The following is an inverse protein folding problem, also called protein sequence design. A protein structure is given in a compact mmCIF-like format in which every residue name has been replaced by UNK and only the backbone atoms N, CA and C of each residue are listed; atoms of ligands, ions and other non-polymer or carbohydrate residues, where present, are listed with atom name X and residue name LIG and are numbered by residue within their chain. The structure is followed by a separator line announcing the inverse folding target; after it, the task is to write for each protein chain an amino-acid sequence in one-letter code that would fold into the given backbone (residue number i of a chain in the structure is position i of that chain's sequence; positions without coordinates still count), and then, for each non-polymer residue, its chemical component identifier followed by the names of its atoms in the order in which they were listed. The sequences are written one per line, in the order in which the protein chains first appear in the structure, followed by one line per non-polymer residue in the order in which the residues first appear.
data_IF_820996461871
#
_entry.id   IF_820996461871
#
_cell.length_a   1.000
_cell.length_b   1.000
_cell.length_c   1.000
_cell.angle_alpha   90.00
_cell.angle_beta   90.00
_cell.angle_gamma   90.00
#
_symmetry.space_group_name_H-M   'P 1'
#
loop_
_entity.id
_entity.type
_entity.pdbx_description
1 polymer ?
#
# COMPACT_ATOMS: atom_id res chain seq x y z
N UNK A 1 -43.09 -12.60 -0.37
CA UNK A 1 -42.92 -13.41 -1.39
C UNK A 1 -41.50 -12.89 -1.38
N UNK A 2 -40.03 -13.13 -0.83
CA UNK A 2 -38.85 -12.44 -0.28
C UNK A 2 -38.51 -13.48 -1.90
N UNK A 3 -37.56 -12.01 -2.35
CA UNK A 3 -36.26 -12.50 -3.08
C UNK A 3 -34.92 -12.92 -2.29
N UNK A 4 -35.08 -14.47 -1.99
CA UNK A 4 -33.36 -14.24 -1.47
C UNK A 4 -32.63 -14.71 -2.88
N UNK A 5 -31.88 -13.50 -2.92
CA UNK A 5 -30.56 -13.39 -3.75
C UNK A 5 -29.47 -14.68 -3.66
N UNK A 6 -29.64 -15.04 -3.91
CA UNK A 6 -28.68 -16.59 -4.79
C UNK A 6 -27.78 -15.71 -5.38
N UNK A 7 -27.09 -14.90 -4.42
CA UNK A 7 -25.36 -14.56 -5.10
C UNK A 7 -24.84 -15.43 -5.28
N UNK A 8 -23.85 -15.87 -6.39
CA UNK A 8 -22.63 -16.39 -6.93
C UNK A 8 -21.82 -16.40 -5.55
N UNK A 9 -21.16 -17.20 -5.31
CA UNK A 9 -19.99 -17.33 -4.36
C UNK A 9 -18.76 -16.79 -5.19
N UNK A 10 -17.77 -16.11 -4.33
CA UNK A 10 -17.00 -15.70 -4.71
C UNK A 10 -15.85 -16.57 -5.65
N UNK A 11 -15.56 -17.88 -5.90
CA UNK A 11 -15.04 -18.77 -6.65
C UNK A 11 -15.48 -18.69 -8.08
N UNK A 12 -16.88 -18.53 -8.48
CA UNK A 12 -18.16 -18.50 -9.16
C UNK A 12 -17.81 -17.46 -9.69
N UNK A 13 -17.72 -16.25 -8.93
CA UNK A 13 -17.77 -14.78 -9.55
C UNK A 13 -16.58 -14.94 -10.62
N UNK A 14 -15.21 -15.01 -10.12
CA UNK A 14 -13.89 -15.24 -10.11
C UNK A 14 -14.33 -16.59 -11.41
N UNK A 15 -14.65 -17.21 -11.27
CA UNK A 15 -14.42 -17.54 -12.90
C UNK A 15 -15.48 -17.66 -14.18
N UNK A 16 -16.80 -16.68 -13.94
CA UNK A 16 -17.76 -16.29 -14.59
C UNK A 16 -16.85 -14.86 -15.17
N UNK A 17 -15.94 -14.22 -14.31
CA UNK A 17 -15.35 -12.68 -15.50
C UNK A 17 -13.91 -13.49 -15.63
N UNK A 18 -13.45 -14.55 -15.14
CA UNK A 18 -12.54 -15.03 -16.04
C UNK A 18 -13.07 -15.46 -17.49
N UNK A 19 -13.34 -16.31 -17.20
CA UNK A 19 -14.19 -16.98 -18.60
C UNK A 19 -15.14 -15.50 -19.50
N UNK A 20 -15.51 -14.68 -19.20
CA UNK A 20 -16.33 -14.00 -19.94
C UNK A 20 -14.89 -12.62 -20.75
N UNK A 21 -13.68 -12.86 -20.34
CA UNK A 21 -12.55 -12.32 -20.74
C UNK A 21 -11.53 -13.08 -21.46
N UNK A 22 -11.91 -14.41 -21.10
CA UNK A 22 -11.30 -15.28 -22.05
C UNK A 22 -11.80 -14.90 -24.03
N UNK A 23 -13.36 -14.75 -23.42
CA UNK A 23 -14.30 -15.26 -24.38
C UNK A 23 -14.58 -13.90 -24.96
N UNK A 24 -13.93 -12.63 -24.42
CA UNK A 24 -13.96 -11.43 -25.33
C UNK A 24 -13.55 -11.00 -26.25
N UNK A 25 -13.74 -10.04 -27.28
CA UNK A 25 -12.65 -9.84 -28.19
C UNK A 25 -11.85 -8.46 -27.35
N UNK A 26 -10.61 -8.16 -27.15
CA UNK A 26 -9.99 -7.04 -26.69
C UNK A 26 -10.89 -5.67 -27.17
N UNK A 27 -11.23 -5.19 -26.60
CA UNK A 27 -11.26 -3.93 -27.42
C UNK A 27 -10.63 -2.66 -26.85
N UNK A 28 -9.87 -2.64 -26.20
CA UNK A 28 -8.39 -1.48 -25.54
C UNK A 28 -7.63 -2.34 -25.77
N UNK A 29 -6.12 -1.42 -25.81
CA UNK A 29 -5.14 -2.07 -25.95
C UNK A 29 -4.30 -2.44 -24.77
N UNK A 30 -4.69 -2.14 -24.05
CA UNK A 30 -4.29 -2.31 -22.50
C UNK A 30 -4.86 -3.71 -21.61
N UNK A 31 -6.29 -4.27 -22.45
CA UNK A 31 -6.31 -5.52 -21.97
C UNK A 31 -5.61 -6.28 -22.38
N UNK A 32 -4.67 -6.43 -23.28
CA UNK A 32 -3.90 -7.57 -24.29
C UNK A 32 -2.34 -7.73 -23.00
N UNK A 33 -2.15 -6.58 -22.24
CA UNK A 33 -1.40 -6.49 -21.11
C UNK A 33 -1.35 -7.55 -19.89
N UNK A 34 -0.44 -8.14 -19.88
CA UNK A 34 -0.10 -9.33 -18.89
C UNK A 34 -0.23 -8.33 -17.50
N UNK A 35 0.76 -7.74 -17.45
CA UNK A 35 0.56 -6.79 -15.78
C UNK A 35 -1.12 -6.40 -15.66
N UNK A 36 -1.52 -5.71 -16.53
CA UNK A 36 -3.07 -5.35 -16.74
C UNK A 36 -3.84 -6.07 -16.04
N UNK A 37 -3.68 -7.17 -16.92
CA UNK A 37 -4.47 -8.92 -16.16
C UNK A 37 -4.10 -9.28 -14.58
N UNK A 38 -2.79 -9.56 -14.56
CA UNK A 38 -2.35 -9.60 -13.31
C UNK A 38 -2.88 -8.20 -12.11
N UNK A 39 -3.15 -7.39 -12.43
CA UNK A 39 -4.11 -6.01 -11.73
C UNK A 39 -5.29 -6.46 -11.29
N UNK A 40 -5.74 -7.13 -12.50
CA UNK A 40 -7.36 -7.30 -11.99
C UNK A 40 -7.82 -8.77 -10.96
N UNK A 41 -6.69 -9.60 -11.63
CA UNK A 41 -6.74 -10.87 -10.72
C UNK A 41 -6.13 -10.48 -9.08
N UNK A 42 -5.53 -9.72 -8.73
CA UNK A 42 -5.36 -8.92 -7.55
C UNK A 42 -6.39 -8.00 -6.84
N UNK A 43 -7.22 -7.59 -8.06
CA UNK A 43 -8.58 -6.57 -7.23
C UNK A 43 -9.50 -7.97 -6.75
N UNK A 44 -9.39 -8.55 -7.65
CA UNK A 44 -10.78 -9.98 -6.86
C UNK A 44 -10.08 -10.98 -5.70
N UNK A 45 -8.99 -10.92 -5.55
CA UNK A 45 -8.22 -11.61 -4.62
C UNK A 45 -8.08 -10.74 -3.80
N UNK A 46 -8.29 -9.33 -3.66
CA UNK A 46 -8.37 -8.42 -2.37
C UNK A 46 -9.96 -8.62 -1.87
N UNK A 47 -10.65 -8.13 -3.13
CA UNK A 47 -12.43 -8.10 -3.12
C UNK A 47 -12.26 -9.35 -1.91
N UNK A 48 -12.44 -10.98 -1.86
CA UNK A 48 -12.51 -11.52 -1.46
C UNK A 48 -11.75 -11.99 -0.17
N UNK A 49 -10.44 -11.61 -0.04
CA UNK A 49 -9.82 -11.53 1.41
C UNK A 49 -10.55 -10.86 2.53
N UNK A 50 -10.66 -9.71 1.35
CA UNK A 50 -11.55 -8.11 2.52
C UNK A 50 -13.10 -8.46 2.84
N UNK A 51 -13.85 -9.63 2.12
CA UNK A 51 -15.16 -10.03 2.61
C UNK A 51 -14.67 -11.18 3.44
N UNK A 52 -13.41 -12.30 3.67
CA UNK A 52 -13.32 -12.81 4.87
C UNK A 52 -12.76 -11.86 6.37
N UNK A 53 -12.78 -10.73 6.19
CA UNK A 53 -12.33 -10.26 7.12
C UNK A 53 -13.50 -9.40 8.25
N UNK A 54 -13.80 -10.09 9.08
CA UNK A 54 -14.27 -10.00 10.28
C UNK A 54 -14.16 -8.69 10.66
N UNK A 55 -13.50 -7.65 10.68
CA UNK A 55 -13.17 -6.56 12.05
C UNK A 55 -12.79 -5.46 10.65
N UNK A 56 -13.85 -4.70 10.03
CA UNK A 56 -13.25 -4.13 8.81
C UNK A 56 -12.60 -2.92 9.75
N UNK A 57 -11.37 -2.49 9.42
CA UNK A 57 -10.50 -1.53 9.70
C UNK A 57 -10.11 -0.22 8.81
N UNK A 58 -9.48 0.93 8.67
CA UNK A 58 -9.12 1.77 7.77
C UNK A 58 -8.65 1.29 6.87
N UNK A 59 -7.41 0.29 6.85
CA UNK A 59 -6.67 -0.56 5.87
C UNK A 59 -7.15 -1.10 5.21
N UNK A 60 -8.42 -1.66 5.51
CA UNK A 60 -9.14 -2.55 4.40
C UNK A 60 -9.78 -1.50 2.92
N UNK A 61 -10.02 -0.26 3.56
CA UNK A 61 -10.52 0.41 2.84
C UNK A 61 -9.21 1.29 2.17
N UNK A 62 -8.16 1.27 2.33
CA UNK A 62 -7.18 1.66 1.92
C UNK A 62 -6.58 0.40 0.64
N UNK A 63 -6.62 -0.42 0.83
CA UNK A 63 -6.00 -1.63 0.63
C UNK A 63 -7.11 -1.69 -0.90
N UNK A 64 -8.68 -1.54 -0.54
CA UNK A 64 -9.26 -1.45 -2.11
C UNK A 64 -8.78 -0.93 -2.84
N UNK A 65 -8.78 0.58 -2.65
CA UNK A 65 -8.86 1.56 -3.48
C UNK A 65 -7.59 1.97 -3.80
N UNK A 66 -6.62 1.20 -2.96
CA UNK A 66 -4.94 1.15 -3.80
C UNK A 66 -5.23 -0.26 -5.10
N UNK A 67 -5.66 -1.51 -4.58
CA UNK A 67 -6.15 -2.45 -5.71
C UNK A 67 -6.11 -1.84 -6.83
N UNK A 68 -7.23 -1.20 -6.90
CA UNK A 68 -8.17 -0.62 -7.93
C UNK A 68 -7.61 0.32 -8.89
N UNK A 69 -6.32 1.11 -8.05
CA UNK A 69 -5.55 2.21 -8.80
C UNK A 69 -4.68 1.61 -9.81
N UNK A 70 -3.80 0.11 -9.21
CA UNK A 70 -3.11 -0.13 -10.36
C UNK A 70 -3.72 -0.89 -11.63
N UNK A 71 -5.04 -1.66 -11.91
CA UNK A 71 -5.26 -1.57 -13.18
C UNK A 71 -5.44 -0.46 -13.84
N UNK A 72 -6.07 0.32 -13.37
CA UNK A 72 -6.78 2.19 -13.46
C UNK A 72 -5.38 2.84 -14.00
N UNK A 73 -3.78 2.81 -13.69
CA UNK A 73 -3.20 3.45 -13.63
C UNK A 73 -2.20 3.00 -15.07
N UNK A 74 -2.29 1.42 -15.01
CA UNK A 74 -1.71 0.86 -15.73
C UNK A 74 -2.35 1.28 -17.49
N UNK A 75 -4.03 0.81 -17.35
CA UNK A 75 -4.89 1.40 -18.52
C UNK A 75 -4.07 2.77 -19.17
N UNK A 76 -4.35 3.65 -18.19
CA UNK A 76 -3.88 4.94 -18.53
C UNK A 76 -2.92 4.94 -19.15
N UNK A 77 -1.48 4.46 -18.70
CA UNK A 77 0.13 4.55 -18.82
C UNK A 77 0.12 4.03 -20.21
N UNK A 78 -0.82 3.17 -20.90
CA UNK A 78 -0.92 2.04 -21.98
C UNK A 78 -1.34 2.93 -22.97
N UNK A 79 -2.18 3.94 -22.79
CA UNK A 79 -3.34 5.00 -23.67
C UNK A 79 -2.53 5.97 -24.14
N UNK A 80 -1.26 6.58 -23.07
CA UNK A 80 -1.22 7.90 -23.26
C UNK A 80 0.03 8.04 -24.30
N UNK A 81 0.29 8.68 -24.82
CA UNK A 81 1.56 9.55 -26.12
C UNK A 81 2.63 10.33 -25.44
N UNK A 82 2.26 10.88 -24.32
CA UNK A 82 3.34 11.60 -23.53
C UNK A 82 4.33 10.27 -22.43
N UNK A 83 5.22 10.43 -23.27
CA UNK A 83 6.49 9.49 -22.02
C UNK A 83 6.71 9.94 -21.02
N UNK A 84 6.56 11.34 -20.40
CA UNK A 84 6.55 11.77 -19.17
C UNK A 84 5.25 10.99 -18.25
N UNK A 85 3.81 11.64 -19.14
CA UNK A 85 2.89 10.89 -18.38
C UNK A 85 2.44 9.08 -17.84
N UNK A 86 3.19 9.07 -18.80
CA UNK A 86 3.44 7.34 -19.61
C UNK A 86 4.21 6.65 -17.77
N UNK A 87 5.46 7.17 -17.51
CA UNK A 87 6.16 7.08 -16.27
C UNK A 87 5.42 7.73 -15.12
N UNK A 88 4.71 8.58 -15.32
CA UNK A 88 4.18 9.15 -14.42
C UNK A 88 3.24 7.82 -14.00
N UNK A 89 2.05 7.44 -14.38
CA UNK A 89 0.89 6.77 -14.24
C UNK A 89 1.87 5.47 -14.16
N UNK A 90 2.75 4.44 -14.90
CA UNK A 90 3.30 3.38 -14.09
C UNK A 90 3.80 3.71 -12.99
N UNK A 91 4.60 5.01 -12.41
CA UNK A 91 4.75 4.95 -10.90
C UNK A 91 3.83 5.15 -9.86
N UNK A 92 2.71 5.53 -10.59
CA UNK A 92 1.36 5.81 -9.59
C UNK A 92 1.01 4.30 -9.17
N UNK A 93 0.65 3.48 -10.52
CA UNK A 93 0.47 2.01 -10.28
C UNK A 93 1.69 1.20 -8.92
N UNK A 94 3.04 1.51 -9.84
CA UNK A 94 3.74 1.03 -8.73
C UNK A 94 3.80 1.31 -7.22
N UNK A 95 3.31 2.53 -6.99
CA UNK A 95 2.84 3.46 -6.21
C UNK A 95 1.95 2.51 -5.14
N UNK A 96 0.64 2.30 -5.71
CA UNK A 96 -0.65 1.82 -5.10
C UNK A 96 -0.37 0.14 -5.17
N UNK A 97 0.62 -0.62 -5.70
CA UNK A 97 1.22 -1.71 -5.54
C UNK A 97 1.34 -1.85 -3.85
N UNK A 98 2.84 -0.99 -4.02
CA UNK A 98 3.53 -0.89 -2.67
C UNK A 98 2.63 -0.70 -1.81
N UNK A 99 1.51 0.35 -1.63
CA UNK A 99 0.73 0.79 -0.85
C UNK A 99 -0.58 -0.86 -0.40
N UNK A 100 -0.42 -1.48 -1.32
CA UNK A 100 -1.42 -2.46 -0.83
C UNK A 100 -0.31 -3.69 0.16
N UNK A 101 0.61 -4.01 -0.18
CA UNK A 101 1.39 -4.44 0.54
C UNK A 101 1.77 -4.11 1.81
N UNK A 102 1.92 -2.43 1.91
CA UNK A 102 1.82 -2.31 2.96
C UNK A 102 0.08 -1.81 4.13
N UNK A 103 -0.87 -2.33 3.54
CA UNK A 103 -1.73 -2.60 4.08
C UNK A 103 -1.94 -4.10 4.72
N UNK A 104 -1.67 -5.16 3.69
CA UNK A 104 -1.78 -6.22 4.13
C UNK A 104 -0.64 -6.54 5.50
N UNK A 105 0.49 -5.73 5.05
CA UNK A 105 1.51 -5.73 6.81
C UNK A 105 1.01 -5.16 7.62
N UNK A 106 -0.22 -4.20 7.59
CA UNK A 106 -1.06 -2.95 8.65
C UNK A 106 -1.92 -3.92 9.34
N UNK A 107 -2.87 -5.05 8.10
CA UNK A 107 -3.83 -6.13 9.10
C UNK A 107 -3.07 -7.20 9.70
N UNK A 108 -1.73 -7.48 8.96
CA UNK A 108 -1.24 -8.18 10.14
C UNK A 108 -0.69 -8.26 11.05
N UNK A 109 0.37 -6.98 11.42
CA UNK A 109 0.59 -5.95 12.32
C UNK A 109 -0.82 -5.73 13.53
N UNK A 110 -1.79 -5.79 12.80
CA UNK A 110 -3.01 -5.62 13.53
C UNK A 110 -3.78 -6.98 14.26
N UNK A 111 -2.98 -8.03 13.90
CA UNK A 111 -3.60 -9.32 14.11
C UNK A 111 -4.99 -9.34 13.22
N UNK A 112 -5.52 -9.01 12.68
CA UNK A 112 -6.54 -8.92 11.45
C UNK A 112 -6.46 -10.14 10.74
N UNK A 113 -5.07 -10.07 9.91
CA UNK A 113 -5.44 -11.39 8.90
C UNK A 113 -3.76 -11.84 9.42
N UNK A 114 -3.67 -13.28 9.38
CA UNK A 114 -2.78 -14.10 9.47
C UNK A 114 -1.65 -13.61 8.64
N UNK A 115 -0.01 -14.01 8.93
CA UNK A 115 0.97 -13.34 8.13
C UNK A 115 0.90 -13.91 6.90
N UNK A 116 0.85 -15.12 6.69
CA UNK A 116 0.98 -16.11 5.78
C UNK A 116 0.07 -15.64 4.75
N UNK A 117 -1.40 -15.22 4.51
CA UNK A 117 -2.38 -15.14 3.97
C UNK A 117 -1.81 -13.63 3.58
N UNK A 118 -1.16 -12.67 4.02
CA UNK A 118 -0.47 -11.29 3.73
C UNK A 118 0.75 -11.44 2.97
N UNK A 119 1.46 -12.54 3.47
CA UNK A 119 2.67 -12.63 2.53
C UNK A 119 2.30 -13.65 1.17
N UNK A 120 1.09 -14.64 1.19
CA UNK A 120 1.05 -15.11 0.14
C UNK A 120 0.52 -14.32 -0.77
N UNK A 121 -0.35 -13.21 -0.69
CA UNK A 121 -1.20 -11.87 -1.84
C UNK A 121 -0.01 -11.09 -2.03
N UNK A 122 1.17 -10.89 -1.10
CA UNK A 122 2.21 -10.18 -1.69
C UNK A 122 3.81 -10.99 -2.78
N UNK A 123 3.06 -12.01 -3.15
CA UNK A 123 3.47 -12.70 -4.39
C UNK A 123 3.11 -12.34 -6.07
N UNK A 124 1.81 -11.54 -5.90
CA UNK A 124 0.97 -11.58 -7.04
C UNK A 124 1.29 -9.74 -7.36
N UNK A 125 1.64 -9.18 -5.80
CA UNK A 125 2.36 -7.62 -5.95
C UNK A 125 3.39 -7.42 -6.43
N UNK A 126 4.56 -8.74 -6.04
CA UNK A 126 5.93 -8.06 -6.60
C UNK A 126 5.68 -8.99 -8.40
N UNK A 127 5.25 -9.78 -8.33
CA UNK A 127 5.18 -9.87 -9.76
C UNK A 127 4.53 -8.79 -10.50
N UNK A 128 3.42 -8.15 -10.18
CA UNK A 128 2.67 -6.97 -11.09
C UNK A 128 4.24 -5.39 -10.76
N UNK A 129 4.83 -5.43 -9.72
CA UNK A 129 5.62 -4.56 -9.42
C UNK A 129 7.12 -4.83 -10.70
N UNK A 130 7.26 -5.93 -10.58
CA UNK A 130 8.72 -6.47 -11.33
C UNK A 130 8.11 -5.94 -13.12
N UNK A 131 6.90 -6.05 -13.35
CA UNK A 131 6.71 -5.91 -14.96
C UNK A 131 6.30 -4.41 -14.96
N UNK A 132 5.82 -3.57 -14.26
CA UNK A 132 5.96 -1.98 -13.88
C UNK A 132 7.50 -1.66 -13.96
N UNK A 133 8.55 -2.29 -13.41
CA UNK A 133 9.60 -1.33 -13.01
C UNK A 133 10.70 -1.96 -14.87
N UNK A 134 9.73 -2.84 -15.20
CA UNK A 134 10.79 -3.38 -16.39
C UNK A 134 10.05 -2.05 -17.66
N UNK A 135 8.53 -2.26 -17.45
CA UNK A 135 7.90 -1.02 -18.41
C UNK A 135 8.68 0.13 -18.62
N UNK A 136 9.20 0.56 -17.54
CA UNK A 136 9.82 1.89 -16.97
C UNK A 136 10.89 2.06 -18.08
N UNK A 137 11.75 0.90 -17.41
CA UNK A 137 13.03 0.83 -17.96
C UNK A 137 13.29 0.79 -19.45
N UNK A 138 12.15 0.10 -20.39
CA UNK A 138 12.25 -0.01 -21.04
C UNK A 138 11.31 1.32 -22.34
N UNK A 139 11.47 2.12 -22.25
CA UNK A 139 10.37 3.12 -22.53
C UNK A 139 10.74 3.57 -24.04
N UNK A 140 11.19 2.49 -24.89
CA UNK A 140 11.21 2.57 -26.10
C UNK A 140 10.60 1.45 -26.64
N UNK A 141 9.37 1.81 -27.51
CA UNK A 141 8.60 1.03 -28.79
C UNK A 141 8.68 -0.75 -28.43
N UNK A 142 9.28 -1.55 -27.54
CA UNK A 142 9.19 -2.95 -27.43
C UNK A 142 8.77 -3.21 -25.94
N UNK A 143 7.68 -3.32 -25.87
CA UNK A 143 7.42 -3.39 -24.16
C UNK A 143 7.68 -4.99 -23.96
N UNK A 144 8.58 -4.73 -22.90
CA UNK A 144 9.40 -6.29 -22.37
C UNK A 144 8.35 -6.56 -20.66
N UNK A 145 7.90 -7.60 -20.90
CA UNK A 145 6.69 -7.82 -19.95
C UNK A 145 7.72 -8.76 -19.47
N UNK A 146 9.31 -9.19 -19.50
CA UNK A 146 9.80 -10.21 -18.70
C UNK A 146 9.80 -10.35 -17.41
N UNK A 147 9.69 -11.57 -16.48
CA UNK A 147 9.28 -11.96 -15.73
C UNK A 147 10.66 -12.08 -14.90
N UNK A 148 10.95 -11.29 -13.96
CA UNK A 148 11.95 -11.13 -13.00
C UNK A 148 11.80 -11.10 -11.42
N UNK A 149 12.32 -12.15 -10.78
CA UNK A 149 11.76 -11.98 -9.25
C UNK A 149 12.31 -10.56 -8.68
N UNK A 150 10.98 -9.33 -8.20
CA UNK A 150 11.70 -8.93 -7.12
C UNK A 150 11.73 -8.98 -5.79
N UNK A 151 12.94 -9.08 -5.43
CA UNK A 151 13.16 -8.89 -3.98
C UNK A 151 14.10 -8.18 -4.01
N UNK A 152 14.46 -7.64 -2.74
CA UNK A 152 15.57 -7.17 -2.11
C UNK A 152 16.60 -7.46 -1.59
N UNK A 153 18.13 -6.89 -1.86
CA UNK A 153 18.90 -7.40 -1.44
C UNK A 153 19.43 -8.14 -0.05
N UNK A 154 17.74 -7.70 0.96
CA UNK A 154 17.82 -9.02 2.09
C UNK A 154 16.61 -9.80 1.96
N UNK A 155 16.43 -10.25 0.76
CA UNK A 155 15.24 -11.45 0.52
C UNK A 155 14.07 -10.57 0.56
N UNK A 156 13.50 -9.80 1.32
CA UNK A 156 12.33 -9.31 1.16
C UNK A 156 11.53 -8.76 0.26
N UNK A 157 10.24 -8.77 -0.37
CA UNK A 157 9.71 -8.58 -1.51
C UNK A 157 9.63 -7.25 -1.71
N UNK A 158 9.36 -6.62 -0.83
CA UNK A 158 9.71 -5.06 -0.88
C UNK A 158 10.48 -3.90 -0.52
N UNK A 159 10.95 -3.02 -1.48
CA UNK A 159 12.10 -1.97 -0.55
C UNK A 159 11.71 -1.25 0.57
N UNK A 160 10.33 -1.22 0.33
CA UNK A 160 10.07 -0.28 2.06
C UNK A 160 10.51 -1.19 3.41
N UNK A 161 10.01 -2.64 2.76
CA UNK A 161 10.29 -3.54 4.40
C UNK A 161 11.50 -3.63 5.25
N UNK A 162 12.73 -3.04 4.20
CA UNK A 162 13.73 -2.82 4.53
C UNK A 162 14.36 -1.91 5.36
N UNK A 163 13.18 -0.40 5.00
CA UNK A 163 13.14 0.65 5.78
C UNK A 163 13.26 0.47 7.34
N UNK A 164 14.20 0.55 8.22
CA UNK A 164 13.78 0.81 9.74
C UNK A 164 12.75 1.46 10.03
N UNK A 165 12.63 2.65 9.40
CA UNK A 165 11.15 3.42 9.75
C UNK A 165 9.68 2.83 9.23
N UNK A 166 9.48 2.35 8.56
CA UNK A 166 8.80 1.45 8.19
C UNK A 166 8.84 0.34 9.34
N UNK A 167 9.29 -0.65 9.74
CA UNK A 167 9.16 -1.72 10.36
C UNK A 167 8.79 -0.50 11.86
N UNK A 168 9.26 0.26 12.35
CA UNK A 168 9.14 0.95 13.41
C UNK A 168 7.81 1.67 13.67
N UNK A 169 7.09 1.69 11.96
CA UNK A 169 5.58 2.25 11.67
C UNK A 169 4.94 1.04 11.85
N UNK A 170 5.10 -0.21 11.64
CA UNK A 170 4.55 -1.24 11.74
C UNK A 170 4.32 -1.81 13.24
N UNK A 171 5.36 -1.47 13.96
CA UNK A 171 5.48 -1.19 15.77
C UNK A 171 4.79 -0.84 16.10
N UNK A 172 4.40 0.84 16.26
CA UNK A 172 3.48 1.43 16.80
C UNK A 172 2.07 1.47 16.02
N UNK A 173 1.87 0.46 15.25
CA UNK A 173 0.22 -0.06 14.19
C UNK A 173 0.17 -1.17 15.54
N UNK A 174 0.59 -2.05 16.02
CA UNK A 174 0.84 -2.99 16.41
C UNK A 174 0.45 -2.27 18.38
N UNK A 175 1.54 -1.90 18.73
CA UNK A 175 1.45 -1.24 19.94
C UNK A 175 -0.01 -0.16 19.99
N UNK A 176 -0.50 0.25 19.29
CA UNK A 176 -1.67 1.21 19.15
C UNK A 176 -2.85 0.09 19.16
N UNK A 177 -2.61 -0.84 17.96
CA UNK A 177 -3.84 -2.16 18.43
C UNK A 177 -4.13 -2.89 19.65
N UNK A 178 -2.61 -3.02 20.73
CA UNK A 178 -2.74 -3.28 21.89
C UNK A 178 -3.49 -2.38 22.96
N UNK A 179 -3.19 -1.16 22.68
CA UNK A 179 -3.93 0.04 23.72
C UNK A 179 -5.35 -0.18 23.38
N UNK A 180 -5.85 -0.15 22.27
CA UNK A 180 -7.31 -0.02 21.56
C UNK A 180 -7.36 -1.10 22.35
N UNK A 181 -7.51 -2.56 22.42
CA UNK A 181 -8.08 -3.74 22.82
C UNK A 181 -7.97 -3.78 24.68
N UNK A 182 -6.67 -3.29 25.71
CA UNK A 182 -6.75 -2.72 26.47
C UNK A 182 -7.80 -1.66 27.19
N UNK A 183 -7.79 -0.91 26.30
CA UNK A 183 -8.56 0.16 26.74
C UNK A 183 -10.29 0.20 26.48
N UNK A 184 -10.73 0.20 27.21
CA UNK A 184 -12.62 0.22 27.44
C UNK A 184 -12.94 1.78 27.95
N UNK A 185 -12.01 3.06 27.12
CA UNK A 185 -12.47 4.33 27.33
C UNK A 185 -13.41 4.67 26.25
N UNK A 186 -13.37 5.84 26.77
CA UNK A 186 -14.94 6.66 26.06
C UNK A 186 -14.34 7.93 24.68
N UNK A 187 -13.30 7.73 24.61
CA UNK A 187 -12.66 8.64 23.38
C UNK A 187 -12.37 7.80 22.06
N UNK A 188 -13.47 6.69 21.32
CA UNK A 188 -13.10 6.00 20.34
C UNK A 188 -13.13 6.64 18.87
N UNK A 189 -12.91 8.31 18.94
CA UNK A 189 -12.92 9.18 18.09
C UNK A 189 -11.22 9.89 17.99
N UNK A 190 -10.59 9.62 19.23
CA UNK A 190 -9.20 10.42 19.11
C UNK A 190 -8.53 8.75 18.68
N UNK A 191 -8.98 7.51 19.31
CA UNK A 191 -7.94 6.66 18.85
C UNK A 191 -8.35 6.08 17.72
N UNK A 192 -9.49 6.41 16.98
CA UNK A 192 -9.65 6.13 15.69
C UNK A 192 -8.69 6.91 14.60
N UNK A 193 -9.02 8.21 15.13
CA UNK A 193 -8.06 9.42 14.45
C UNK A 193 -6.64 9.07 14.57
N UNK A 194 -6.10 8.49 15.80
CA UNK A 194 -4.79 7.70 15.75
C UNK A 194 -4.30 6.55 15.12
N UNK A 195 -5.48 5.55 14.80
CA UNK A 195 -5.31 4.53 14.46
C UNK A 195 -5.49 5.05 12.58
N UNK A 196 -6.11 6.30 11.97
CA UNK A 196 -6.26 6.22 10.69
C UNK A 196 -4.68 7.49 10.86
N UNK A 197 -3.93 8.12 11.30
CA UNK A 197 -2.75 8.48 11.49
C UNK A 197 -1.57 8.13 11.47
N UNK A 198 -1.59 6.88 12.09
CA UNK A 198 -0.70 5.76 12.46
C UNK A 198 -0.27 5.16 11.01
N UNK A 199 -1.70 4.73 10.28
CA UNK A 199 -1.44 3.71 8.93
C UNK A 199 -1.26 4.64 8.35
N UNK A 200 -1.60 5.65 7.96
CA UNK A 200 -1.19 6.59 6.89
C UNK A 200 0.55 6.89 6.83
N UNK A 201 1.12 6.93 8.01
CA UNK A 201 2.50 6.92 8.07
C UNK A 201 2.80 5.51 7.24
N UNK A 202 2.46 4.34 7.57
CA UNK A 202 3.36 3.15 6.94
C UNK A 202 2.85 3.35 5.44
N UNK A 203 1.84 3.62 5.03
CA UNK A 203 0.98 3.56 3.72
C UNK A 203 2.00 4.63 3.06
N UNK A 204 1.70 5.63 3.18
CA UNK A 204 2.75 6.47 2.76
C UNK A 204 4.63 6.57 2.58
N UNK A 205 5.06 5.90 3.35
CA UNK A 205 6.51 5.31 3.54
C UNK A 205 6.35 4.13 2.35
N UNK A 206 5.67 3.42 2.00
CA UNK A 206 5.64 2.11 1.32
C UNK A 206 5.37 3.14 -0.25
N UNK A 207 3.92 3.73 -0.17
CA UNK A 207 3.67 4.52 -1.15
C UNK A 207 4.55 5.08 -2.38
N UNK A 208 5.33 6.05 -1.53
CA UNK A 208 6.94 6.71 -1.37
C UNK A 208 7.97 6.24 -2.36
N UNK A 209 8.06 5.02 -1.49
CA UNK A 209 9.10 3.85 -2.45
C UNK A 209 8.47 3.32 -3.82
N UNK A 210 7.65 3.42 -4.23
CA UNK A 210 6.89 3.06 -5.33
C UNK A 210 6.70 4.05 -6.42
N UNK A 211 6.87 4.82 -6.09
CA UNK A 211 7.21 6.11 -6.53
C UNK A 211 8.62 6.43 -7.77
N UNK A 212 8.53 6.54 -9.06
CA UNK A 212 9.55 6.73 -9.81
C UNK A 212 10.45 8.26 -9.79
N UNK A 213 9.41 8.89 -9.61
CA UNK A 213 9.97 10.29 -9.76
C UNK A 213 10.39 10.73 -7.96
N UNK A 214 11.63 11.50 -7.97
CA UNK A 214 12.19 11.67 -6.34
C UNK A 214 11.57 12.58 -5.75
N UNK A 215 11.21 13.52 -6.61
CA UNK A 215 10.04 14.83 -6.01
C UNK A 215 8.48 13.93 -5.35
N UNK A 216 7.41 12.88 -6.24
CA UNK A 216 7.13 12.19 -5.39
C UNK A 216 7.27 11.99 -4.58
N UNK A 217 8.41 10.92 -4.87
CA UNK A 217 8.99 10.23 -3.28
C UNK A 217 9.09 10.85 -1.78
N UNK A 218 9.80 11.88 -2.46
CA UNK A 218 9.79 13.56 -0.88
C UNK A 218 8.71 13.56 -0.66
N UNK A 219 7.68 14.00 -1.59
CA UNK A 219 6.24 14.20 -1.02
C UNK A 219 5.44 13.45 0.04
N UNK A 220 5.62 12.35 -0.60
CA UNK A 220 5.10 11.21 0.39
C UNK A 220 5.88 10.79 1.61
N UNK A 221 6.84 10.83 1.94
CA UNK A 221 7.60 10.95 2.92
C UNK A 221 7.65 12.07 4.10
N UNK A 222 6.95 13.33 3.21
CA UNK A 222 6.29 14.42 3.86
C UNK A 222 5.10 14.36 4.36
N UNK A 223 4.52 13.39 3.77
CA UNK A 223 3.02 13.37 4.16
C UNK A 223 3.30 12.57 5.71
N UNK A 224 4.21 11.07 5.50
CA UNK A 224 4.47 10.58 6.23
C UNK A 224 4.93 11.50 7.70
N UNK A 225 5.75 12.21 7.88
CA UNK A 225 6.17 12.95 8.48
C UNK A 225 5.26 13.90 9.25
N UNK A 226 4.36 14.72 8.51
CA UNK A 226 3.01 15.28 8.98
C UNK A 226 2.04 14.28 9.80
N UNK A 227 2.15 13.05 9.02
CA UNK A 227 1.02 12.38 9.78
C UNK A 227 1.74 11.78 11.14
N UNK A 228 2.95 11.70 11.21
CA UNK A 228 3.91 11.24 12.84
C UNK A 228 3.56 12.47 13.65
N UNK A 229 3.47 13.78 13.14
CA UNK A 229 3.41 14.80 14.06
C UNK A 229 1.82 15.15 14.39
N UNK A 230 1.31 14.97 13.54
CA UNK A 230 -0.40 14.79 14.23
C UNK A 230 -0.66 13.39 14.99
N UNK A 231 0.08 12.41 14.30
CA UNK A 231 0.13 11.48 15.39
C UNK A 231 0.41 11.63 17.30
N UNK A 232 1.38 12.37 17.33
CA UNK A 232 1.97 12.95 18.30
C UNK A 232 0.69 13.54 19.26
N UNK A 233 0.43 14.84 18.35
CA UNK A 233 -0.38 15.62 19.47
C UNK A 233 -2.03 15.00 19.85
N UNK A 234 -2.43 13.84 19.16
CA UNK A 234 -3.45 12.99 19.39
C UNK A 234 -3.06 12.24 20.12
N UNK A 235 -1.83 12.24 20.84
CA UNK A 235 -1.47 11.27 21.80
C UNK A 235 -1.37 11.92 23.29
N UNK A 236 -0.75 13.76 22.73
CA UNK A 236 -0.91 14.77 23.99
C UNK A 236 -2.23 14.80 24.38
N UNK A 237 -3.41 15.03 23.57
CA UNK A 237 -4.79 15.01 23.90
C UNK A 237 -5.20 13.80 24.53
N UNK A 238 -5.26 12.79 24.18
CA UNK A 238 -5.24 11.29 24.58
C UNK A 238 -4.78 11.23 26.11
N UNK A 239 -3.84 11.85 26.33
CA UNK A 239 -2.56 11.31 27.60
C UNK A 239 -3.71 12.49 28.52
N UNK A 240 -4.46 13.58 28.39
CA UNK A 240 -4.95 14.35 29.32
C UNK A 240 -6.46 13.46 29.47
N UNK A 241 -7.16 12.51 28.80
CA UNK A 241 -8.09 11.67 29.57
C UNK A 241 -8.00 10.39 29.71
N UNK A 242 -6.65 10.16 29.64
CA UNK A 242 -6.46 8.68 30.06
C UNK A 242 -5.19 8.47 30.85
N UNK A 243 -5.18 7.87 31.93
CA UNK A 243 -3.80 7.30 33.01
C UNK A 243 -3.28 6.08 31.99
N UNK A 244 -3.39 6.00 30.99
CA UNK A 244 -2.53 4.96 30.57
C UNK A 244 -1.07 5.05 30.20
N UNK A 245 -0.05 4.26 30.18
CA UNK A 245 1.34 4.61 29.81
C UNK A 245 1.27 4.74 28.35
N UNK A 246 1.25 6.05 28.21
CA UNK A 246 1.62 6.33 26.19
C UNK A 246 3.11 6.76 26.14
N UNK A 247 4.32 6.13 27.13
CA UNK A 247 5.43 6.20 26.79
C UNK A 247 6.81 5.46 25.03
N UNK A 248 5.25 4.29 25.35
CA UNK A 248 5.89 3.44 24.13
C UNK A 248 5.52 4.18 22.72
N UNK A 249 4.57 4.85 22.45
CA UNK A 249 4.09 5.44 21.40
C UNK A 249 4.87 6.52 21.30
N UNK A 250 5.20 7.45 22.15
CA UNK A 250 5.84 8.53 21.97
C UNK A 250 7.07 8.53 21.37
N UNK A 251 7.99 7.30 22.20
CA UNK A 251 9.29 6.63 21.52
C UNK A 251 8.95 6.01 20.48
N UNK A 252 8.05 5.58 19.71
CA UNK A 252 8.01 5.19 18.25
C UNK A 252 8.37 6.36 17.54
N UNK A 253 7.07 7.40 17.90
CA UNK A 253 6.88 8.43 17.17
C UNK A 253 8.14 9.52 16.74
N UNK A 254 9.26 9.50 18.20
CA UNK A 254 10.23 10.16 17.89
C UNK A 254 10.88 9.67 17.36
N UNK A 255 11.29 8.56 16.80
CA UNK A 255 12.32 7.63 16.23
C UNK A 255 11.71 7.58 14.54
N UNK A 256 10.99 8.02 14.63
CA UNK A 256 9.74 7.50 12.83
C UNK A 256 10.08 9.31 12.59
N UNK A 257 10.06 10.31 13.22
CA UNK A 257 10.09 11.52 12.99
C UNK A 257 11.57 12.19 12.51
N UNK A 258 12.35 11.54 13.43
CA UNK A 258 14.17 11.59 13.04
C UNK A 258 14.73 10.90 12.01
N UNK A 259 14.19 9.56 11.65
CA UNK A 259 14.09 8.73 10.29
C UNK A 259 13.83 9.33 9.14
N UNK A 260 12.84 9.72 9.44
CA UNK A 260 12.17 11.20 7.89
C UNK A 260 12.55 11.98 7.76
N UNK A 261 13.33 12.80 8.89
CA UNK A 261 13.95 14.07 8.53
C UNK A 261 15.20 13.42 7.78
N UNK A 262 16.18 12.35 8.25
CA UNK A 262 16.95 11.62 7.69
C UNK A 262 16.97 11.62 6.04
N UNK A 263 16.25 10.61 6.35
CA UNK A 263 15.70 10.14 4.78
C UNK A 263 15.63 11.36 3.99
N UNK A 264 14.95 12.00 4.06
CA UNK A 264 14.75 13.42 2.93
C UNK A 264 15.82 14.40 2.62
N UNK A 265 16.51 14.56 3.95
CA UNK A 265 18.16 14.99 3.87
C UNK A 265 18.89 14.53 2.92
N UNK A 266 19.13 12.98 3.20
CA UNK A 266 20.20 12.46 2.36
C UNK A 266 19.51 12.66 0.36
N UNK A 267 18.06 12.69 0.21
CA UNK A 267 17.52 12.96 -1.06
C UNK A 267 18.17 14.43 -1.65
N UNK A 268 17.84 15.19 -0.52
CA UNK A 268 18.42 16.54 -1.29
C UNK A 268 19.78 16.20 -1.66
N UNK A 269 20.49 15.83 -1.24
CA UNK A 269 21.95 15.92 -1.07
C UNK A 269 22.13 15.01 -2.60
N UNK A 270 21.59 13.84 -2.88
CA UNK A 270 21.71 12.48 -3.65
C UNK A 270 21.25 13.86 -5.39
N UNK A 271 19.77 14.47 -5.04
CA UNK A 271 19.59 14.80 -6.47
C UNK A 271 20.47 16.26 -6.51
N UNK A 272 21.64 16.87 -6.30
CA UNK A 272 22.54 17.90 -6.98
C UNK A 272 22.81 17.28 -7.85
N UNK A 273 22.98 17.73 -9.18
CA UNK A 273 24.07 17.16 -10.09
C UNK A 273 25.45 17.57 -9.49
N UNK A 274 26.48 16.49 -9.85
CA UNK A 274 27.93 16.66 -9.64
C UNK A 274 28.49 17.72 -10.05
N UNK A 275 29.57 18.38 -9.68
CA UNK A 275 30.05 19.38 -9.57
C UNK A 275 30.26 19.62 -11.08
#
# INVERSE_FOLDING_TARGET
MGLRGDGLSVNEREMVMLDYRESATHVFGHEKLIVYKKGLQFVISIFALNEGISRKVIACGHLSRAADSIPINIAHASNTTSPGERISYLGHANGSALECAACLDVLAAKSILPVENASSSKHLLADIVSMLISMQKHNSTRISEAHAEYRTKNGNLFSHEDLLVYQTGLQLVAWLETLMKATVASRTDLLASLDKTTTSIVLNIAEGNGRFSGLDHARFLDIAYKATVRSASLLDLLETYCQYDLSAGYTFLRRIAAMLVSLSRHQKISSKPPP
#
